data_IF_419723857316
#
_entry.id   IF_419723857316
#
_cell.length_a   1.000
_cell.length_b   1.000
_cell.length_c   1.000
_cell.angle_alpha   90.00
_cell.angle_beta   90.00
_cell.angle_gamma   90.00
#
_symmetry.space_group_name_H-M   'P 1'
#
loop_
_entity.id
_entity.type
_entity.pdbx_description
1 polymer ?
#
# COMPACT_ATOMS: atom_id res chain seq x y z
N UNK A 1 -13.25 26.95 -7.57
CA UNK A 1 -13.42 25.80 -7.24
C UNK A 1 -12.11 24.20 -8.10
N UNK A 2 -12.11 23.67 -7.22
CA UNK A 2 -10.47 22.35 -7.89
C UNK A 2 -11.97 21.71 -8.70
N UNK A 3 -11.40 21.67 -9.89
CA UNK A 3 -11.98 21.38 -11.38
C UNK A 3 -11.55 19.86 -11.88
N UNK A 4 -10.25 19.66 -10.78
CA UNK A 4 -9.80 18.22 -11.01
C UNK A 4 -10.31 17.17 -10.37
N UNK A 5 -10.58 16.02 -10.37
CA UNK A 5 -10.42 14.83 -9.37
C UNK A 5 -9.48 14.50 -8.40
N UNK A 6 -9.63 14.40 -6.93
CA UNK A 6 -8.68 14.01 -6.14
C UNK A 6 -8.63 12.87 -5.99
N UNK A 7 -7.76 11.95 -6.03
CA UNK A 7 -8.06 10.67 -5.94
C UNK A 7 -7.64 10.34 -4.48
N UNK A 8 -7.73 9.66 -3.57
CA UNK A 8 -7.16 8.77 -2.74
C UNK A 8 -6.76 7.47 -2.35
N UNK A 9 -6.18 7.08 -2.75
CA UNK A 9 -5.66 5.25 -2.49
C UNK A 9 -5.40 5.19 -0.89
N UNK A 10 -6.36 4.18 -0.94
CA UNK A 10 -5.93 3.19 0.68
C UNK A 10 -5.97 2.00 0.92
N UNK A 11 -4.81 1.26 1.36
CA UNK A 11 -4.20 0.13 1.22
C UNK A 11 -4.50 -0.17 3.05
N UNK A 12 -5.43 -1.27 2.71
CA UNK A 12 -5.95 -2.02 3.92
C UNK A 12 -4.79 -3.21 4.74
N UNK A 13 -4.46 -2.53 5.78
CA UNK A 13 -3.26 -3.46 6.56
C UNK A 13 -3.92 -4.14 7.87
N UNK A 14 -4.40 -5.71 7.27
CA UNK A 14 -4.88 -6.67 8.20
C UNK A 14 -3.98 -7.21 9.29
N UNK A 15 -3.74 -7.20 10.49
CA UNK A 15 -2.56 -7.08 11.36
C UNK A 15 -2.49 -9.07 11.87
N UNK A 16 -4.20 -9.34 12.06
CA UNK A 16 -5.05 -10.47 12.57
C UNK A 16 -4.52 -11.90 11.69
N UNK A 17 -4.06 -12.02 10.59
CA UNK A 17 -3.22 -12.77 9.80
C UNK A 17 -2.78 -14.38 10.50
N UNK A 18 -3.74 -15.33 10.64
CA UNK A 18 -3.32 -16.55 11.56
C UNK A 18 -2.39 -17.28 10.40
N UNK A 19 -2.70 -17.73 9.46
CA UNK A 19 -1.54 -18.36 8.33
C UNK A 19 -0.37 -17.43 7.73
N UNK A 20 -0.36 -16.03 8.11
CA UNK A 20 1.01 -15.30 8.01
C UNK A 20 1.11 -14.15 9.02
N UNK A 21 1.71 -14.76 10.46
CA UNK A 21 1.86 -13.42 11.09
C UNK A 21 2.49 -11.95 11.18
N UNK A 22 1.56 -10.90 11.42
CA UNK A 22 2.18 -10.14 11.44
C UNK A 22 2.54 -9.47 9.45
N UNK A 23 1.28 -10.06 8.97
CA UNK A 23 1.54 -9.89 7.39
C UNK A 23 2.35 -8.91 6.50
N UNK A 24 1.36 -7.89 7.19
CA UNK A 24 1.96 -6.11 6.75
C UNK A 24 2.89 -5.76 7.21
N UNK A 25 3.46 -6.11 8.01
CA UNK A 25 5.22 -6.05 7.96
C UNK A 25 5.91 -7.12 8.26
N UNK A 26 5.68 -8.11 7.48
CA UNK A 26 6.68 -9.83 7.46
C UNK A 26 7.65 -9.20 6.12
N UNK A 27 8.73 -9.92 6.68
CA UNK A 27 9.81 -8.81 5.84
C UNK A 27 9.94 -9.84 4.72
N UNK A 28 10.01 -9.73 3.54
CA UNK A 28 9.61 -10.40 2.19
C UNK A 28 11.14 -10.63 1.35
N UNK A 29 12.40 -10.81 1.70
CA UNK A 29 13.55 -10.19 1.07
C UNK A 29 14.53 -8.85 1.81
N UNK A 30 13.94 -9.29 2.42
CA UNK A 30 14.28 -7.32 3.12
C UNK A 30 13.76 -6.31 2.95
N UNK A 31 12.52 -6.47 2.35
CA UNK A 31 11.46 -5.46 2.19
C UNK A 31 10.22 -5.99 3.03
N UNK A 32 9.62 -4.99 3.58
CA UNK A 32 8.03 -5.33 4.31
C UNK A 32 6.83 -5.42 3.28
N UNK A 33 6.46 -6.46 2.97
CA UNK A 33 5.30 -6.47 2.51
C UNK A 33 4.51 -5.28 2.38
N UNK A 34 3.96 -4.52 2.96
CA UNK A 34 3.25 -3.43 2.87
C UNK A 34 3.81 -2.27 2.27
N UNK A 35 5.27 -2.22 1.81
CA UNK A 35 5.96 -1.28 1.47
C UNK A 35 5.96 -1.31 -0.17
N UNK A 36 5.92 -3.07 -0.63
CA UNK A 36 6.10 -3.71 -1.75
C UNK A 36 4.66 -2.93 -2.69
N UNK A 37 3.28 -3.08 -1.56
CA UNK A 37 2.22 -2.61 -2.04
C UNK A 37 2.20 -0.93 -2.06
N UNK A 38 2.69 -0.51 -1.57
CA UNK A 38 3.04 1.08 -1.50
C UNK A 38 3.70 1.71 -2.84
N UNK A 39 4.83 1.05 -3.23
CA UNK A 39 5.69 0.90 -4.30
C UNK A 39 5.24 0.96 -5.71
N UNK A 40 4.18 -0.28 -5.28
CA UNK A 40 3.27 -0.51 -7.26
C UNK A 40 2.15 0.42 -6.81
N UNK A 41 1.28 0.75 -6.05
CA UNK A 41 0.60 2.23 -6.45
C UNK A 41 1.29 3.31 -6.73
N UNK A 42 2.56 3.89 -6.14
CA UNK A 42 2.94 4.79 -6.74
C UNK A 42 3.34 4.97 -8.09
N UNK A 43 3.75 3.81 -9.10
CA UNK A 43 3.93 3.72 -9.98
C UNK A 43 2.48 4.41 -11.19
N UNK A 44 1.30 4.58 -10.70
CA UNK A 44 0.48 4.73 -11.33
C UNK A 44 0.16 6.45 -11.68
N UNK A 45 0.54 7.04 -12.61
CA UNK A 45 0.07 8.66 -13.00
C UNK A 45 -1.08 9.37 -12.12
N UNK A 46 -2.04 8.58 -11.96
CA UNK A 46 -3.19 9.05 -11.29
C UNK A 46 -3.07 9.44 -9.37
N UNK A 47 -2.12 8.53 -9.16
CA UNK A 47 -1.70 8.73 -7.60
C UNK A 47 -0.74 10.23 -7.28
N UNK A 48 -0.55 11.00 -8.65
CA UNK A 48 0.55 12.09 -8.11
C UNK A 48 0.44 13.07 -6.78
N UNK A 49 1.42 13.28 -6.83
CA UNK A 49 1.95 14.48 -5.55
C UNK A 49 0.90 15.25 -6.01
#
# INVERSE_FOLDING_TARGET
>A
MPTEPRVLAVIPARWASSRFPGKPLANIVGVPMIQRVVKQAQKKNILRK
#
